data_IF_024617691526
#
_entry.id   IF_024617691526
#
_cell.length_a   1.000
_cell.length_b   1.000
_cell.length_c   1.000
_cell.angle_alpha   90.00
_cell.angle_beta   90.00
_cell.angle_gamma   90.00
#
_symmetry.space_group_name_H-M   'P 1'
#
loop_
_entity.id
_entity.type
_entity.pdbx_description
1 polymer ?
#
# COMPACT_ATOMS: atom_id res chain seq x y z
N UNK A 1 -32.68 40.29 -46.39
CA UNK A 1 -32.54 38.92 -46.67
C UNK A 1 -31.24 38.53 -46.67
N UNK A 2 -30.18 38.71 -45.35
CA UNK A 2 -29.22 38.23 -45.52
C UNK A 2 -28.64 36.86 -44.97
N UNK A 3 -28.22 36.29 -45.90
CA UNK A 3 -28.12 35.02 -45.87
C UNK A 3 -26.58 34.57 -44.68
N UNK A 4 -26.74 34.47 -43.33
CA UNK A 4 -25.72 33.73 -42.75
C UNK A 4 -24.88 32.91 -43.08
N UNK A 5 -23.64 32.95 -43.34
CA UNK A 5 -22.94 31.77 -43.69
C UNK A 5 -22.11 31.23 -42.56
N UNK A 6 -22.49 29.91 -42.37
CA UNK A 6 -22.29 29.05 -41.42
C UNK A 6 -20.72 28.84 -41.37
N UNK A 7 -19.69 29.30 -40.73
CA UNK A 7 -18.79 29.27 -40.18
C UNK A 7 -18.15 27.29 -40.10
N UNK A 8 -17.77 26.34 -41.08
CA UNK A 8 -17.88 25.19 -40.34
C UNK A 8 -16.05 25.15 -39.37
N UNK A 9 -16.32 24.88 -38.41
CA UNK A 9 -15.39 24.90 -37.50
C UNK A 9 -14.13 23.29 -38.09
N UNK A 10 -14.53 22.32 -39.09
CA UNK A 10 -13.55 21.52 -39.36
C UNK A 10 -12.04 22.08 -39.97
N UNK A 11 -12.25 23.14 -41.15
CA UNK A 11 -11.45 23.70 -41.89
C UNK A 11 -10.19 24.32 -40.77
N UNK A 12 -9.88 24.49 -39.67
CA UNK A 12 -9.39 24.98 -38.87
C UNK A 12 -7.83 24.11 -38.27
N UNK A 13 -8.40 22.57 -37.84
CA UNK A 13 -7.36 22.54 -37.41
C UNK A 13 -6.24 21.83 -38.72
N UNK A 14 -6.71 21.55 -39.66
CA UNK A 14 -6.03 20.90 -41.05
C UNK A 14 -4.88 21.95 -41.31
N UNK A 15 -4.90 23.29 -40.89
CA UNK A 15 -3.81 24.57 -41.82
C UNK A 15 -2.93 24.62 -40.75
N UNK A 16 -3.06 23.80 -39.74
CA UNK A 16 -2.00 23.67 -37.90
C UNK A 16 -0.77 22.68 -39.15
N UNK A 17 -1.10 21.97 -39.56
CA UNK A 17 0.11 21.00 -40.63
C UNK A 17 0.49 21.21 -41.36
N UNK A 18 0.39 22.58 -41.94
CA UNK A 18 0.67 22.87 -43.16
C UNK A 18 2.10 23.80 -43.18
N UNK A 19 2.11 24.46 -41.99
CA UNK A 19 3.14 25.60 -41.36
C UNK A 19 3.99 25.41 -40.88
N UNK A 20 5.17 25.89 -41.17
CA UNK A 20 5.91 25.80 -40.42
C UNK A 20 6.43 25.81 -38.56
N UNK A 21 5.11 25.57 -37.96
CA UNK A 21 4.77 25.31 -36.90
C UNK A 21 4.64 24.01 -35.78
N UNK A 22 4.61 22.98 -37.21
CA UNK A 22 4.70 21.83 -37.36
C UNK A 22 5.88 21.23 -37.18
N UNK A 23 6.73 21.83 -38.02
CA UNK A 23 8.04 21.52 -37.59
C UNK A 23 8.76 22.02 -36.39
N UNK A 24 8.60 22.81 -35.83
CA UNK A 24 9.07 23.53 -34.75
C UNK A 24 8.63 22.90 -33.13
N UNK A 25 7.19 22.41 -33.34
CA UNK A 25 6.46 21.55 -32.10
C UNK A 25 7.60 20.18 -32.17
N UNK A 26 8.01 19.65 -33.22
CA UNK A 26 8.56 18.30 -33.36
C UNK A 26 9.76 18.20 -33.05
N UNK A 27 10.51 19.52 -33.63
CA UNK A 27 11.58 19.71 -32.87
C UNK A 27 11.81 20.03 -31.29
N UNK A 28 11.01 20.57 -30.87
CA UNK A 28 11.13 20.50 -29.66
C UNK A 28 10.76 19.75 -28.39
N UNK A 29 9.74 18.61 -29.18
CA UNK A 29 9.43 16.91 -28.73
C UNK A 29 10.54 16.51 -28.83
N UNK A 30 11.52 16.31 -29.88
CA UNK A 30 12.84 15.52 -30.45
C UNK A 30 13.99 16.06 -29.10
N UNK A 31 13.86 17.55 -28.83
CA UNK A 31 15.07 18.08 -27.77
C UNK A 31 14.95 17.41 -26.23
N UNK A 32 13.74 17.44 -25.93
CA UNK A 32 12.63 17.15 -24.75
C UNK A 32 13.56 15.42 -24.72
N UNK A 33 12.93 14.46 -25.77
CA UNK A 33 12.98 12.83 -25.62
C UNK A 33 14.62 12.71 -25.72
N UNK A 34 15.71 14.12 -26.22
CA UNK A 34 17.14 13.78 -26.28
C UNK A 34 17.32 14.30 -24.81
N UNK A 35 16.90 15.49 -24.04
CA UNK A 35 17.57 15.82 -22.84
C UNK A 35 17.21 14.82 -21.57
N UNK A 36 16.01 13.73 -21.96
CA UNK A 36 15.55 12.97 -21.38
C UNK A 36 16.26 11.68 -21.25
N UNK A 37 16.81 11.13 -22.52
CA UNK A 37 17.62 10.30 -22.80
C UNK A 37 18.93 9.92 -22.01
N UNK A 38 19.40 11.78 -22.57
CA UNK A 38 20.86 11.59 -21.80
C UNK A 38 21.15 11.84 -20.09
N UNK A 39 19.64 12.41 -19.19
CA UNK A 39 19.59 12.15 -18.01
C UNK A 39 19.53 10.82 -17.85
N UNK A 40 19.37 9.57 -18.36
CA UNK A 40 19.19 8.38 -17.85
C UNK A 40 20.72 7.25 -18.21
N UNK A 41 20.94 8.54 -18.85
CA UNK A 41 22.67 7.04 -19.50
C UNK A 41 23.49 8.35 -18.78
N UNK A 42 23.20 9.25 -18.46
CA UNK A 42 24.59 10.16 -17.45
C UNK A 42 24.60 9.32 -16.09
N UNK A 43 23.52 8.92 -15.20
CA UNK A 43 23.09 8.35 -13.92
C UNK A 43 23.91 6.87 -13.83
N UNK A 44 23.79 6.41 -15.16
CA UNK A 44 24.36 4.67 -15.37
C UNK A 44 25.95 5.10 -15.14
N UNK A 45 26.66 6.13 -14.99
CA UNK A 45 28.31 6.38 -14.62
C UNK A 45 28.80 6.92 -13.41
N UNK A 46 27.86 7.25 -12.48
CA UNK A 46 28.16 7.63 -11.16
C UNK A 46 28.18 6.28 -10.14
N UNK A 47 27.44 5.35 -10.57
CA UNK A 47 27.22 4.24 -9.71
C UNK A 47 28.27 3.28 -9.53
N UNK A 48 29.45 2.65 -10.78
CA UNK A 48 30.28 2.24 -10.37
C UNK A 48 31.72 3.02 -9.83
N UNK A 49 31.98 4.32 -9.19
CA UNK A 49 32.61 4.73 -8.47
C UNK A 49 32.81 4.91 -6.78
N UNK A 50 31.41 4.36 -7.01
CA UNK A 50 31.53 4.43 -4.79
C UNK A 50 31.30 3.02 -4.76
N UNK A 51 31.73 1.90 -5.63
CA UNK A 51 32.13 0.28 -5.55
C UNK A 51 33.60 0.34 -4.62
N UNK A 52 34.38 0.95 -5.03
CA UNK A 52 35.89 0.97 -5.01
C UNK A 52 36.36 1.92 -3.79
N UNK A 53 35.41 2.01 -2.60
CA UNK A 53 36.07 2.71 -1.72
C UNK A 53 35.60 2.08 -0.22
N UNK A 54 34.86 0.71 -0.58
CA UNK A 54 35.01 -0.01 0.40
C UNK A 54 35.90 -1.83 0.65
N UNK A 55 37.47 -1.35 0.42
CA UNK A 55 38.31 -2.00 1.21
C UNK A 55 38.88 -1.83 2.18
N UNK A 56 38.80 -2.82 3.18
CA UNK A 56 40.71 -3.03 4.27
C UNK A 56 39.96 -2.36 4.86
N UNK A 57 39.44 -2.90 6.55
CA UNK A 57 39.68 -2.96 7.80
C UNK A 57 41.26 -4.02 8.32
N UNK A 58 42.06 -3.31 8.00
CA UNK A 58 43.07 -4.52 8.49
C UNK A 58 42.67 -4.47 10.12
N UNK A 59 42.27 -6.12 10.64
CA UNK A 59 42.03 -6.63 11.46
C UNK A 59 44.31 -6.62 12.45
N UNK A 60 44.72 -6.43 12.74
CA UNK A 60 45.52 -6.27 13.35
C UNK A 60 45.42 -7.17 14.78
N UNK A 61 46.18 -9.00 15.09
CA UNK A 61 45.74 -9.63 15.48
C UNK A 61 46.58 -9.65 16.89
N UNK A 62 46.05 -9.01 17.85
CA UNK A 62 46.58 -8.77 19.42
C UNK A 62 46.91 -9.96 19.84
N UNK A 63 48.27 -10.22 20.56
CA UNK A 63 48.57 -11.35 21.15
C UNK A 63 47.69 -11.96 22.04
N UNK A 64 47.01 -13.13 21.98
CA UNK A 64 46.28 -13.82 23.28
C UNK A 64 46.97 -14.12 24.36
N UNK A 65 47.58 -13.70 25.35
CA UNK A 65 48.02 -14.63 26.45
C UNK A 65 46.98 -15.43 27.19
N UNK A 66 47.80 -17.02 27.24
CA UNK A 66 47.08 -18.12 28.38
C UNK A 66 46.58 -18.03 29.58
N UNK A 67 45.89 -17.52 29.88
CA UNK A 67 44.80 -17.76 31.23
C UNK A 67 44.99 -19.31 31.35
N UNK A 68 45.72 -19.51 32.71
CA UNK A 68 45.32 -20.94 33.09
C UNK A 68 43.98 -21.64 33.30
N UNK A 69 43.62 -22.57 33.10
CA UNK A 69 41.88 -23.29 33.47
C UNK A 69 42.15 -23.67 34.73
N UNK A 70 41.28 -23.07 35.38
CA UNK A 70 41.07 -23.69 36.96
C UNK A 70 39.78 -25.13 35.98
N UNK A 71 39.71 -26.16 36.80
CA UNK A 71 38.90 -27.40 36.83
C UNK A 71 37.37 -26.59 37.27
N UNK A 72 36.31 -26.56 36.20
CA UNK A 72 35.24 -25.69 36.97
C UNK A 72 34.47 -27.18 37.03
N UNK A 73 33.93 -27.72 38.84
CA UNK A 73 32.93 -28.84 38.48
C UNK A 73 31.58 -28.91 37.63
N UNK A 74 31.79 -29.64 36.86
CA UNK A 74 30.57 -30.35 35.69
C UNK A 74 29.16 -30.12 36.56
N UNK A 75 28.29 -29.17 36.75
CA UNK A 75 26.88 -29.37 36.52
C UNK A 75 26.56 -31.08 36.05
N UNK A 76 25.48 -31.73 37.66
CA UNK A 76 25.11 -33.00 36.90
C UNK A 76 23.76 -32.07 36.66
N UNK A 77 23.94 -32.86 35.16
CA UNK A 77 22.33 -32.67 34.57
C UNK A 77 21.03 -33.70 35.20
N UNK A 78 20.44 -32.24 36.10
CA UNK A 78 19.11 -32.50 36.32
C UNK A 78 17.87 -32.82 35.39
N UNK A 79 17.41 -33.44 35.34
CA UNK A 79 16.41 -33.94 34.37
C UNK A 79 15.73 -32.97 33.96
N UNK A 80 15.43 -32.06 32.67
CA UNK A 80 14.52 -30.96 32.60
C UNK A 80 13.54 -31.98 32.60
N UNK A 81 12.28 -31.64 32.76
CA UNK A 81 10.82 -31.68 32.96
C UNK A 81 10.49 -31.32 31.56
N UNK A 82 10.39 -32.65 30.74
CA UNK A 82 9.56 -32.98 29.67
C UNK A 82 8.17 -32.33 29.80
N UNK A 83 8.08 -30.43 29.35
CA UNK A 83 7.19 -30.20 28.92
C UNK A 83 6.45 -30.91 27.34
N UNK A 84 5.29 -31.48 27.84
CA UNK A 84 4.60 -32.37 26.66
C UNK A 84 4.94 -30.94 25.30
N UNK A 85 5.10 -30.87 24.44
CA UNK A 85 5.21 -30.49 23.49
C UNK A 85 3.61 -30.56 23.50
N UNK A 86 2.78 -29.03 23.93
CA UNK A 86 1.17 -29.04 23.51
C UNK A 86 1.23 -28.97 22.04
N UNK A 87 0.49 -29.97 21.50
CA UNK A 87 -0.05 -30.29 20.18
C UNK A 87 -0.52 -28.58 20.31
N UNK A 88 0.11 -28.02 19.08
CA UNK A 88 -0.37 -26.83 18.85
C UNK A 88 -1.25 -27.22 17.70
N UNK A 89 -3.03 -27.22 18.64
CA UNK A 89 -3.98 -27.81 18.40
C UNK A 89 -4.59 -26.95 17.21
N UNK A 90 -4.05 -26.86 15.87
CA UNK A 90 -4.99 -26.40 14.26
C UNK A 90 -6.64 -26.24 15.30
N UNK A 91 -7.01 -25.51 16.33
CA UNK A 91 -7.83 -24.75 16.49
C UNK A 91 -8.29 -24.49 15.15
N UNK A 92 -9.80 -24.72 14.47
CA UNK A 92 -10.04 -24.56 13.48
C UNK A 92 -10.64 -23.18 13.97
N UNK A 93 -9.60 -21.84 13.00
CA UNK A 93 -10.30 -20.49 13.54
C UNK A 93 -11.39 -20.41 12.85
N UNK A 94 -12.05 -20.07 14.09
CA UNK A 94 -13.49 -19.96 13.38
C UNK A 94 -12.89 -18.26 12.69
N UNK A 95 -14.07 -18.36 11.55
CA UNK A 95 -13.85 -17.15 10.79
C UNK A 95 -14.51 -16.21 11.64
N UNK A 96 -13.71 -15.21 12.29
CA UNK A 96 -14.32 -13.77 12.94
C UNK A 96 -13.66 -12.96 12.11
N UNK A 97 -14.92 -12.26 11.73
CA UNK A 97 -14.73 -10.77 11.45
C UNK A 97 -14.96 -9.60 12.67
N UNK A 98 -14.41 -8.82 12.24
CA UNK A 98 -14.34 -7.73 13.63
C UNK A 98 -14.93 -6.29 11.90
N UNK A 99 -15.06 -5.23 12.41
CA UNK A 99 -15.08 -3.58 12.42
C UNK A 99 -13.79 -3.00 12.34
N UNK A 100 -12.88 -3.07 11.38
CA UNK A 100 -11.90 -2.56 11.73
C UNK A 100 -12.06 -1.06 12.17
N UNK A 101 -12.96 -0.26 12.30
CA UNK A 101 -12.92 1.06 13.26
C UNK A 101 -14.36 0.81 13.49
N UNK A 102 -14.82 1.62 14.43
CA UNK A 102 -16.37 2.23 14.88
C UNK A 102 -16.53 3.50 14.35
N UNK A 103 -17.70 3.33 13.31
CA UNK A 103 -18.14 4.87 12.60
C UNK A 103 -19.69 4.30 11.64
N UNK A 104 -19.88 4.75 11.30
CA UNK A 104 -20.81 4.59 10.42
C UNK A 104 -20.16 4.44 8.84
N UNK A 105 -20.66 3.63 7.77
CA UNK A 105 -20.54 3.45 6.41
C UNK A 105 -21.49 4.90 6.02
N UNK A 106 -20.28 5.26 5.45
CA UNK A 106 -20.65 6.92 4.41
C UNK A 106 -20.62 6.51 3.05
N UNK A 107 -20.06 5.44 2.55
CA UNK A 107 -20.19 5.38 0.95
C UNK A 107 -19.90 3.70 1.07
N UNK A 108 -20.73 3.17 0.27
CA UNK A 108 -20.71 1.84 -0.35
C UNK A 108 -20.31 0.97 -1.15
N UNK A 109 -20.37 0.22 -0.98
CA UNK A 109 -19.44 -1.01 -2.18
C UNK A 109 -20.75 -0.88 -3.60
N UNK A 110 -19.62 -0.86 -4.69
CA UNK A 110 -21.20 -0.12 -5.92
C UNK A 110 -19.78 -0.61 -6.99
N UNK A 111 -19.65 -1.86 -7.41
CA UNK A 111 -18.81 -2.53 -8.87
C UNK A 111 -19.40 -2.18 -10.13
N UNK A 112 -20.78 -2.54 -9.46
CA UNK A 112 -22.16 -2.69 -10.67
C UNK A 112 -23.02 -1.45 -10.93
N UNK A 113 -22.76 -0.43 -9.90
CA UNK A 113 -23.85 1.08 -9.88
C UNK A 113 -22.19 2.19 -10.29
N UNK A 114 -22.44 3.15 -10.74
CA UNK A 114 -21.85 4.36 -10.69
C UNK A 114 -22.28 5.06 -9.30
N UNK A 115 -21.45 6.12 -8.83
CA UNK A 115 -21.53 7.01 -8.00
C UNK A 115 -20.91 7.88 -7.79
N UNK A 116 -21.61 9.54 -7.75
CA UNK A 116 -20.55 10.24 -8.12
C UNK A 116 -19.66 10.84 -7.03
N UNK A 117 -18.65 10.83 -6.94
CA UNK A 117 -17.64 11.05 -6.94
C UNK A 117 -16.95 12.72 -6.87
N UNK A 118 -17.27 12.94 -5.10
CA UNK A 118 -17.90 14.39 -5.00
C UNK A 118 -15.83 15.10 -5.55
N UNK A 119 -14.91 13.93 -4.83
CA UNK A 119 -13.58 14.94 -5.17
C UNK A 119 -13.19 14.36 -6.40
N UNK A 120 -13.37 13.52 -7.25
CA UNK A 120 -13.02 13.49 -8.59
C UNK A 120 -13.61 14.30 -9.69
N UNK A 121 -15.02 14.30 -9.24
CA UNK A 121 -16.31 15.90 -10.27
C UNK A 121 -17.04 14.10 -10.80
N UNK A 122 -16.34 13.13 -10.72
CA UNK A 122 -16.90 12.49 -11.87
C UNK A 122 -17.87 11.00 -11.45
N UNK A 123 -18.67 9.97 -12.05
CA UNK A 123 -19.22 9.05 -11.96
C UNK A 123 -18.17 7.60 -12.15
N UNK A 124 -18.25 7.12 -11.14
CA UNK A 124 -17.30 6.17 -11.06
C UNK A 124 -17.91 4.64 -9.77
N UNK A 125 -17.53 3.49 -10.06
CA UNK A 125 -17.63 2.86 -9.35
C UNK A 125 -16.81 2.41 -8.06
N UNK A 126 -16.55 1.85 -6.66
CA UNK A 126 -16.56 1.96 -5.43
C UNK A 126 -16.17 0.36 -4.91
N UNK A 127 -15.06 0.07 -5.11
CA UNK A 127 -14.03 -1.10 -4.63
C UNK A 127 -14.23 -1.62 -3.24
N UNK A 128 -14.43 -0.82 -2.53
CA UNK A 128 -14.48 -0.57 -0.70
C UNK A 128 -15.77 -0.38 -0.20
N UNK A 129 -15.69 -0.07 1.00
CA UNK A 129 -16.52 0.62 1.54
C UNK A 129 -15.57 1.94 3.01
N UNK A 130 -16.29 2.97 2.91
CA UNK A 130 -16.00 4.26 3.29
C UNK A 130 -16.47 4.27 4.81
N UNK A 131 -15.94 4.06 6.27
CA UNK A 131 -16.19 4.14 7.14
C UNK A 131 -15.65 5.20 8.12
N UNK A 132 -16.97 6.04 8.29
CA UNK A 132 -16.57 7.83 8.84
C UNK A 132 -15.62 7.20 10.39
N UNK A 133 -14.53 7.67 10.65
CA UNK A 133 -14.00 7.79 12.01
C UNK A 133 -13.16 8.92 11.72
N UNK A 134 -12.58 9.53 13.43
CA UNK A 134 -11.94 10.60 13.35
C UNK A 134 -10.84 10.35 12.97
N UNK A 135 -9.57 11.52 12.36
CA UNK A 135 -8.70 11.03 12.61
C UNK A 135 -7.45 10.90 13.55
N UNK A 136 -6.84 9.55 13.48
CA UNK A 136 -6.11 8.91 14.44
C UNK A 136 -6.67 7.93 14.93
N UNK A 137 -8.35 8.11 14.76
CA UNK A 137 -8.58 6.95 15.24
C UNK A 137 -8.15 5.03 15.04
N UNK A 138 -8.10 3.79 16.28
CA UNK A 138 -7.34 2.96 16.05
C UNK A 138 -8.17 2.07 14.70
N UNK A 139 -7.07 2.01 13.67
CA UNK A 139 -7.56 1.05 13.00
C UNK A 139 -7.10 -0.89 13.25
N UNK A 140 -8.27 -1.55 13.30
CA UNK A 140 -7.85 -3.60 13.49
C UNK A 140 -7.85 -3.85 12.47
N UNK A 141 -7.37 -4.92 11.94
CA UNK A 141 -7.65 -6.44 11.29
C UNK A 141 -8.62 -6.46 11.25
N UNK A 142 -9.82 -6.60 10.08
CA UNK A 142 -10.81 -7.51 10.09
C UNK A 142 -11.24 -8.80 10.29
N UNK A 143 -9.71 -9.52 10.02
CA UNK A 143 -9.61 -10.85 9.89
C UNK A 143 -8.66 -11.35 10.35
N UNK A 144 -7.90 -12.43 10.87
CA UNK A 144 -6.58 -13.00 10.90
C UNK A 144 -6.33 -13.19 9.42
N UNK A 145 -4.53 -13.09 9.18
CA UNK A 145 -3.94 -13.17 8.15
C UNK A 145 -2.51 -12.25 8.40
N UNK A 146 -1.47 -12.84 7.71
CA UNK A 146 -0.04 -12.34 7.24
C UNK A 146 -0.56 -11.33 6.45
N UNK A 147 -0.07 -9.85 6.72
CA UNK A 147 0.63 -8.26 6.40
C UNK A 147 1.03 -8.88 4.96
N UNK A 148 0.56 -9.14 3.91
CA UNK A 148 1.53 -9.01 2.53
C UNK A 148 2.07 -7.32 1.78
N UNK A 149 1.67 -6.54 2.21
CA UNK A 149 2.06 -5.20 1.72
C UNK A 149 1.82 -3.95 2.83
N UNK A 150 2.48 -2.85 2.77
CA UNK A 150 2.23 -1.96 3.32
C UNK A 150 3.31 -0.75 1.83
N UNK A 151 2.20 0.20 1.57
CA UNK A 151 2.81 1.22 0.93
C UNK A 151 2.36 2.26 1.18
N UNK A 152 2.50 3.39 0.57
CA UNK A 152 1.95 4.48 0.00
C UNK A 152 1.25 3.91 -1.71
N UNK A 153 -0.05 4.81 -1.77
CA UNK A 153 -0.90 4.55 -2.85
C UNK A 153 -1.25 6.00 -3.37
N UNK A 154 -0.73 6.57 -3.96
CA UNK A 154 -1.01 8.22 -5.14
C UNK A 154 -3.08 8.51 -4.77
N UNK A 155 -3.49 7.54 -4.99
CA UNK A 155 -4.66 7.86 -4.57
C UNK A 155 -5.60 7.23 -3.75
N UNK A 156 -5.04 6.44 -2.71
CA UNK A 156 -5.96 6.22 -1.64
C UNK A 156 -5.02 5.95 -0.19
N UNK A 157 -3.75 6.72 -0.28
CA UNK A 157 -3.08 7.00 0.61
C UNK A 157 -2.05 5.78 1.01
N UNK A 158 -1.71 6.06 2.53
CA UNK A 158 -0.72 4.88 3.27
C UNK A 158 -2.11 3.69 3.12
N UNK A 159 -1.40 2.53 2.83
CA UNK A 159 -2.20 1.15 2.74
C UNK A 159 -1.49 0.25 3.51
N UNK A 160 -2.41 -0.42 3.85
CA UNK A 160 -1.77 -1.88 4.70
C UNK A 160 -3.33 -3.27 3.77
N UNK A 161 -2.49 -4.04 3.38
CA UNK A 161 -2.42 -5.41 2.98
C UNK A 161 -2.59 -6.26 3.85
N UNK A 162 -3.72 -7.46 4.26
CA UNK A 162 -3.55 -8.64 4.87
C UNK A 162 -4.12 -9.62 4.08
N UNK A 163 -3.60 -10.61 3.93
CA UNK A 163 -4.32 -12.00 3.13
C UNK A 163 -3.87 -13.01 4.19
N UNK A 164 -4.90 -14.02 3.67
CA UNK A 164 -5.39 -15.21 4.64
C UNK A 164 -5.14 -16.57 3.50
N UNK A 165 -4.54 -17.79 4.25
CA UNK A 165 -4.56 -19.02 3.32
C UNK A 165 -5.95 -19.17 2.37
N UNK A 166 -6.73 -18.62 2.64
CA UNK A 166 -7.79 -19.10 1.41
C UNK A 166 -8.04 -18.08 0.65
N UNK A 167 -7.01 -17.26 0.52
CA UNK A 167 -7.07 -16.27 -0.71
C UNK A 167 -8.59 -14.86 -0.16
N UNK A 168 -8.16 -14.58 0.52
CA UNK A 168 -9.05 -13.36 1.44
C UNK A 168 -8.29 -12.51 1.70
N UNK A 169 -8.35 -11.46 1.09
CA UNK A 169 -7.34 -10.32 0.96
C UNK A 169 -7.86 -9.27 1.49
N UNK A 170 -7.80 -8.44 2.55
CA UNK A 170 -8.45 -7.16 3.20
C UNK A 170 -7.46 -6.19 2.77
N UNK A 171 -7.86 -4.60 2.59
CA UNK A 171 -6.73 -3.58 2.08
C UNK A 171 -7.78 -2.56 2.72
N UNK A 172 -6.85 -2.28 3.92
CA UNK A 172 -7.04 -1.21 4.64
C UNK A 172 -6.11 0.29 4.05
N UNK A 173 -6.92 1.34 3.35
CA UNK A 173 -6.51 2.60 2.98
C UNK A 173 -6.52 3.98 3.98
N UNK A 174 -6.27 5.42 3.59
CA UNK A 174 -6.37 6.08 3.71
C UNK A 174 -5.99 6.46 5.31
N UNK A 175 -4.82 5.47 5.57
CA UNK A 175 -4.27 5.63 6.84
C UNK A 175 -3.43 6.18 7.19
N UNK A 176 -2.82 6.72 8.30
CA UNK A 176 -1.65 7.84 8.75
C UNK A 176 -0.05 7.19 8.64
N UNK A 177 0.64 8.00 7.88
CA UNK A 177 2.03 7.47 7.10
C UNK A 177 2.52 6.38 7.96
N UNK A 178 2.45 6.03 9.44
CA UNK A 178 3.61 5.24 10.16
C UNK A 178 2.64 3.95 10.63
N UNK A 179 2.54 3.00 9.88
CA UNK A 179 1.24 1.71 10.31
C UNK A 179 2.60 0.99 11.21
N UNK A 180 1.34 0.65 12.32
CA UNK A 180 2.02 -0.06 13.54
C UNK A 180 2.72 -1.43 13.12
N UNK A 181 2.15 -1.96 11.92
CA UNK A 181 2.92 -3.78 11.70
C UNK A 181 3.38 -3.41 10.36
N UNK A 182 4.26 -4.41 9.91
CA UNK A 182 5.00 -4.85 8.91
C UNK A 182 5.21 -5.59 7.91
N UNK A 183 5.23 -5.85 6.74
CA UNK A 183 5.51 -6.61 5.79
C UNK A 183 5.83 -8.24 6.38
N UNK A 184 5.18 -9.00 6.24
CA UNK A 184 5.35 -10.27 6.76
C UNK A 184 4.47 -10.76 8.57
N UNK A 185 4.42 -9.68 9.00
CA UNK A 185 3.60 -9.80 10.43
C UNK A 185 2.38 -10.70 10.31
N UNK A 186 2.14 -11.59 11.73
CA UNK A 186 0.86 -12.34 11.24
C UNK A 186 -0.29 -11.33 12.15
N UNK A 187 -1.07 -11.14 11.77
CA UNK A 187 -2.18 -10.41 12.77
C UNK A 187 -2.88 -11.22 12.96
N UNK A 188 -3.81 -11.59 14.25
CA UNK A 188 -5.37 -11.57 14.68
C UNK A 188 -6.51 -10.93 14.30
N UNK A 189 -7.91 -11.57 13.69
CA UNK A 189 -8.63 -10.48 13.88
C UNK A 189 -8.79 -9.11 15.28
N UNK A 190 -8.88 -8.24 14.93
CA UNK A 190 -8.92 -7.46 16.68
C UNK A 190 -7.62 -6.55 16.54
N UNK A 191 -6.39 -7.28 16.12
CA UNK A 191 -5.40 -6.69 16.26
C UNK A 191 -4.95 -5.23 15.61
N UNK A 192 -4.78 -4.47 16.17
CA UNK A 192 -4.18 -2.88 15.60
C UNK A 192 -3.18 -2.84 14.40
N UNK A 193 -3.35 -2.33 13.31
CA UNK A 193 -3.05 -2.42 11.89
C UNK A 193 -2.44 -0.57 11.90
N UNK A 194 -2.85 0.24 12.45
CA UNK A 194 -2.26 1.50 12.41
C UNK A 194 -3.74 2.55 12.79
N UNK A 195 -3.41 3.33 12.21
CA UNK A 195 -5.11 4.33 12.50
C UNK A 195 -5.24 5.41 11.15
N UNK A 196 -6.79 5.69 11.71
CA UNK A 196 -7.12 6.49 10.26
C UNK A 196 -6.71 7.89 10.35
N UNK A 197 -5.80 8.10 8.56
CA UNK A 197 -5.21 9.40 8.39
C UNK A 197 -6.19 10.21 7.32
N UNK A 198 -5.38 11.23 6.90
CA UNK A 198 -5.87 11.74 5.61
C UNK A 198 -5.04 11.93 4.73
N UNK A 199 -4.49 10.82 4.17
CA UNK A 199 -3.52 10.25 2.81
C UNK A 199 -4.13 10.45 1.65
N UNK A 200 -5.43 9.71 1.51
CA UNK A 200 -6.12 9.56 0.20
C UNK A 200 -6.69 10.83 -0.36
N UNK A 201 -5.51 11.04 -1.50
CA UNK A 201 -5.60 12.21 -2.23
C UNK A 201 -7.49 11.99 -3.27
N UNK A 202 -7.23 10.74 -3.91
CA UNK A 202 -8.66 10.66 -4.73
C UNK A 202 -10.25 10.81 -3.03
N UNK A 203 -10.41 10.57 -2.44
CA UNK A 203 -11.22 11.04 -1.32
C UNK A 203 -10.92 12.65 -0.38
N UNK A 204 -10.21 13.16 -0.82
CA UNK A 204 -9.56 14.34 -0.04
C UNK A 204 -11.41 15.26 0.17
N UNK A 205 -11.91 14.90 -0.55
CA UNK A 205 -13.39 16.31 -0.55
C UNK A 205 -14.30 15.24 0.96
N UNK A 206 -13.98 14.44 0.98
CA UNK A 206 -14.88 13.55 2.49
C UNK A 206 -14.33 13.49 3.60
N UNK A 207 -15.29 13.32 4.66
CA UNK A 207 -14.81 13.52 6.27
C UNK A 207 -13.82 12.42 6.13
N UNK A 208 -13.15 12.49 7.54
CA UNK A 208 -12.04 11.38 7.54
C UNK A 208 -12.78 10.26 7.76
N UNK A 209 -11.82 9.01 7.24
CA UNK A 209 -12.39 7.90 7.20
C UNK A 209 -11.51 7.23 6.75
N UNK A 210 -12.28 5.79 7.10
CA UNK A 210 -11.29 4.79 6.97
C UNK A 210 -11.81 3.99 5.11
N UNK A 211 -11.19 3.73 4.55
CA UNK A 211 -11.62 3.33 3.19
C UNK A 211 -11.08 1.27 3.35
N UNK A 212 -12.23 0.29 3.10
CA UNK A 212 -11.84 -0.72 3.64
C UNK A 212 -12.26 -1.44 2.12
N UNK A 213 -11.63 -2.03 1.64
CA UNK A 213 -11.90 -2.88 0.46
C UNK A 213 -11.28 -4.37 0.62
N UNK A 214 -12.34 -5.38 0.00
CA UNK A 214 -11.89 -6.91 0.18
C UNK A 214 -11.97 -7.61 -1.04
N UNK A 215 -11.29 -8.29 -1.50
CA UNK A 215 -11.10 -9.68 -2.26
C UNK A 215 -11.45 -10.87 -1.71
N UNK A 216 -11.34 -11.42 -2.92
CA UNK A 216 -11.24 -13.51 -2.82
C UNK A 216 -10.58 -14.28 -3.84
N UNK A 217 -9.67 -14.50 -3.98
CA UNK A 217 -9.25 -15.19 -5.37
C UNK A 217 -9.32 -14.00 -6.35
N UNK A 218 -8.35 -12.33 -5.69
CA UNK A 218 -8.96 -11.62 -6.81
C UNK A 218 -9.92 -10.73 -7.22
N UNK A 219 -10.51 -11.40 -6.63
CA UNK A 219 -12.04 -10.74 -7.20
C UNK A 219 -12.58 -10.14 -6.17
N UNK A 220 -12.52 -8.50 -6.65
CA UNK A 220 -13.76 -7.82 -5.59
C UNK A 220 -15.12 -7.91 -4.81
N UNK A 221 -15.28 -8.05 -3.94
CA UNK A 221 -16.65 -8.38 -2.73
C UNK A 221 -16.83 -7.30 -1.98
N UNK A 222 -18.28 -7.04 -1.82
CA UNK A 222 -18.74 -6.42 -0.39
C UNK A 222 -17.84 -6.74 0.61
N UNK A 223 -17.27 -5.83 1.59
CA UNK A 223 -16.85 -6.12 2.79
C UNK A 223 -18.08 -6.44 3.72
N UNK A 224 -19.01 -5.92 3.56
CA UNK A 224 -20.36 -6.10 4.04
C UNK A 224 -20.79 -7.93 3.90
N UNK A 225 -20.10 -8.21 3.29
CA UNK A 225 -20.75 -9.97 3.43
C UNK A 225 -20.20 -10.72 4.38
N UNK A 226 -19.16 -10.02 5.22
CA UNK A 226 -18.02 -10.24 5.78
C UNK A 226 -18.42 -9.59 7.34
N UNK A 227 -18.89 -8.64 7.75
CA UNK A 227 -18.92 -7.88 8.68
C UNK A 227 -19.94 -7.99 9.76
N UNK A 228 -19.97 -8.41 10.49
CA UNK A 228 -20.88 -8.30 11.68
C UNK A 228 -21.77 -7.33 10.68
N UNK A 229 -23.27 -7.73 11.19
CA UNK A 229 -24.35 -6.19 10.99
C UNK A 229 -24.26 -5.20 12.40
N UNK A 230 -24.19 -4.17 12.05
CA UNK A 230 -24.44 -3.31 13.48
C UNK A 230 -25.81 -3.03 13.61
N UNK A 231 -26.12 -3.22 14.63
CA UNK A 231 -27.15 -2.78 15.65
C UNK A 231 -27.63 -1.33 15.70
#
# INVERSE_FOLDING_TARGET
>A
MEQNQDKNPEKRSVRFIEGKGFYIALVLCAAVIGVSAWSLLADTKTMDDERAHSAVLEVVPTPVVPVPETPQPTPELSPEPEIPAEEAAETAAQDVYLWPVDGAVTRAYAMTALAYDETMADWRTHDGIDIAADYGAVVSAMASGTVTQVYHDDRYGMTVVTERADGLRCTYANLESIPTVNVGDSVSAGDTIGSVGDSAGCESAQESHLHLSVSVSGQSVSPLNYLPQKN
#
